data_IF_462234158504
#
_entry.id   IF_462234158504
#
_cell.length_a   1.000
_cell.length_b   1.000
_cell.length_c   1.000
_cell.angle_alpha   90.00
_cell.angle_beta   90.00
_cell.angle_gamma   90.00
#
_symmetry.space_group_name_H-M   'P 1'
#
loop_
_entity.id
_entity.type
_entity.pdbx_description
1 polymer ?
#
# COMPACT_ATOMS: atom_id res chain seq x y z
N UNK A 1 -19.49 41.75 7.77
CA UNK A 1 -21.42 41.29 7.38
C UNK A 1 -21.19 41.64 5.91
N UNK A 2 -21.98 41.02 5.08
CA UNK A 2 -22.28 41.44 3.81
C UNK A 2 -23.42 42.02 4.00
N UNK A 3 -23.28 43.21 2.99
CA UNK A 3 -24.17 43.88 2.77
C UNK A 3 -25.27 43.59 1.83
N UNK A 4 -26.65 44.37 1.23
CA UNK A 4 -27.63 44.16 0.68
C UNK A 4 -27.25 43.74 -0.98
N UNK A 5 -26.20 44.29 -1.32
CA UNK A 5 -25.27 44.36 -2.72
C UNK A 5 -24.72 42.65 -2.72
N UNK A 6 -24.34 42.57 -1.94
CA UNK A 6 -23.94 40.93 -1.78
C UNK A 6 -24.75 39.93 -1.90
N UNK A 7 -25.94 40.03 -0.89
CA UNK A 7 -27.39 39.23 -1.49
C UNK A 7 -27.88 39.45 -2.70
N UNK A 8 -27.57 40.05 -3.71
CA UNK A 8 -28.46 40.25 -4.64
C UNK A 8 -27.89 39.06 -5.79
N UNK A 9 -26.61 38.20 -5.72
CA UNK A 9 -26.37 37.19 -6.38
C UNK A 9 -27.29 35.83 -6.02
N UNK A 10 -28.37 35.84 -5.10
CA UNK A 10 -29.28 34.36 -4.74
C UNK A 10 -30.39 34.85 -5.26
N UNK A 11 -30.78 36.13 -6.03
CA UNK A 11 -32.32 36.34 -6.50
C UNK A 11 -33.38 36.23 -4.90
N UNK A 12 -34.19 35.49 -5.75
CA UNK A 12 -35.17 35.81 -4.94
C UNK A 12 -35.23 34.67 -3.74
N UNK A 13 -34.16 33.80 -3.43
CA UNK A 13 -34.03 33.11 -1.87
C UNK A 13 -33.20 33.91 -0.98
N UNK A 14 -32.63 35.10 -1.27
CA UNK A 14 -31.88 35.83 -0.52
C UNK A 14 -32.25 36.09 0.87
N UNK A 15 -33.81 36.62 0.83
CA UNK A 15 -34.70 36.96 1.83
C UNK A 15 -34.98 35.72 2.81
N UNK A 16 -34.74 34.19 2.53
CA UNK A 16 -34.63 33.11 3.24
C UNK A 16 -33.60 32.69 3.34
N UNK A 17 -32.42 33.16 2.99
CA UNK A 17 -30.58 32.57 3.43
C UNK A 17 -30.56 33.83 4.71
N UNK A 18 -30.88 35.26 3.90
CA UNK A 18 -30.06 35.97 5.36
C UNK A 18 -31.46 37.79 5.04
N UNK A 19 -31.42 37.90 6.32
CA UNK A 19 -32.26 39.17 6.18
C UNK A 19 -31.44 40.56 5.78
N UNK A 20 -32.28 41.39 5.15
CA UNK A 20 -31.86 42.96 5.02
C UNK A 20 -31.18 43.31 5.75
N UNK A 21 -30.43 44.10 5.37
CA UNK A 21 -29.56 45.08 6.20
C UNK A 21 -29.90 45.80 7.35
N UNK A 22 -31.18 46.96 6.98
CA UNK A 22 -31.82 47.28 7.39
C UNK A 22 -32.74 46.52 8.90
N UNK A 23 -32.92 45.73 8.10
CA UNK A 23 -34.02 44.69 9.37
C UNK A 23 -32.73 44.23 10.41
N UNK A 24 -31.55 43.74 9.99
CA UNK A 24 -30.64 43.31 11.17
C UNK A 24 -30.25 44.25 11.77
N UNK A 25 -30.03 45.94 11.45
CA UNK A 25 -29.46 46.44 12.22
C UNK A 25 -30.53 47.27 13.14
N UNK A 26 -32.04 46.96 12.75
CA UNK A 26 -33.00 47.53 13.53
C UNK A 26 -32.95 46.46 15.00
N UNK A 27 -33.22 45.11 14.64
CA UNK A 27 -33.14 43.99 15.52
C UNK A 27 -31.59 44.01 16.46
N UNK A 28 -30.83 44.69 15.88
CA UNK A 28 -28.84 43.88 16.67
C UNK A 28 -28.99 45.94 17.18
N UNK A 29 -30.00 46.60 17.21
CA UNK A 29 -30.22 47.61 18.15
C UNK A 29 -30.92 47.84 19.10
N UNK A 30 -32.01 46.81 19.41
CA UNK A 30 -33.01 47.00 20.35
C UNK A 30 -32.45 47.52 21.38
N UNK A 31 -32.67 47.84 22.68
CA UNK A 31 -32.75 47.99 24.33
C UNK A 31 -32.64 46.66 24.65
N UNK A 32 -31.03 46.24 25.48
CA UNK A 32 -31.23 45.38 26.26
C UNK A 32 -30.38 45.44 27.35
N UNK A 33 -30.91 45.04 28.36
CA UNK A 33 -30.22 45.32 30.02
C UNK A 33 -29.73 43.39 30.21
N UNK A 34 -28.07 43.03 30.05
CA UNK A 34 -27.34 42.27 30.16
C UNK A 34 -27.64 41.61 31.79
N UNK A 35 -28.08 42.29 32.70
CA UNK A 35 -27.95 41.87 34.08
C UNK A 35 -29.42 41.24 34.14
N UNK A 36 -30.21 42.07 33.76
CA UNK A 36 -31.83 41.27 34.23
C UNK A 36 -32.38 40.63 33.13
N UNK A 37 -32.03 40.74 31.89
CA UNK A 37 -32.17 39.93 30.60
C UNK A 37 -32.02 38.37 30.74
N UNK A 38 -33.06 36.98 30.73
CA UNK A 38 -32.65 36.21 31.04
C UNK A 38 -33.50 35.17 30.32
N UNK A 39 -33.10 33.64 29.96
CA UNK A 39 -34.47 32.39 29.80
C UNK A 39 -34.40 32.09 31.30
N UNK A 40 -35.93 31.50 31.29
CA UNK A 40 -36.32 30.71 32.66
C UNK A 40 -36.94 29.48 32.50
N UNK A 41 -36.84 28.21 32.77
CA UNK A 41 -37.67 26.94 32.64
C UNK A 41 -39.11 26.95 32.15
N UNK A 42 -39.36 26.60 31.60
CA UNK A 42 -41.13 26.55 31.61
C UNK A 42 -41.83 24.60 31.80
N UNK A 43 -42.47 24.04 32.36
CA UNK A 43 -43.40 22.99 31.96
C UNK A 43 -43.53 22.48 30.74
N UNK A 44 -44.14 23.66 29.90
CA UNK A 44 -44.50 23.61 28.92
C UNK A 44 -44.03 23.70 27.43
N UNK A 45 -43.22 24.92 27.47
CA UNK A 45 -42.47 25.74 26.47
C UNK A 45 -41.11 25.36 26.30
N UNK A 46 -40.36 24.52 27.64
CA UNK A 46 -38.77 24.12 28.31
C UNK A 46 -38.49 25.08 28.51
N UNK A 47 -38.14 26.58 28.09
CA UNK A 47 -37.83 27.41 28.15
C UNK A 47 -38.54 29.11 27.79
N UNK A 48 -38.76 29.97 28.56
CA UNK A 48 -39.02 31.23 28.16
C UNK A 48 -38.58 32.31 28.50
N UNK A 49 -38.81 33.46 27.55
CA UNK A 49 -37.77 34.88 28.02
C UNK A 49 -38.15 35.68 29.28
N UNK A 50 -37.34 36.39 29.81
CA UNK A 50 -38.32 36.82 31.23
C UNK A 50 -37.05 38.28 31.48
N UNK A 51 -37.74 39.06 32.32
CA UNK A 51 -36.46 39.87 33.08
C UNK A 51 -36.71 39.73 34.74
N UNK A 52 -35.38 39.35 35.32
CA UNK A 52 -34.97 39.52 36.29
C UNK A 52 -35.26 40.91 37.04
N UNK A 53 -36.38 40.62 37.95
CA UNK A 53 -36.30 41.59 39.18
C UNK A 53 -35.93 41.25 40.73
N UNK A 54 -35.52 40.39 40.84
CA UNK A 54 -35.13 40.53 42.47
C UNK A 54 -33.93 39.07 42.50
N UNK A 55 -33.30 38.88 43.46
CA UNK A 55 -32.46 37.64 43.77
C UNK A 55 -32.43 37.59 45.20
N UNK A 56 -33.09 36.59 45.93
CA UNK A 56 -33.15 36.52 47.85
C UNK A 56 -32.90 35.13 47.67
N UNK A 57 -31.76 34.72 48.42
CA UNK A 57 -31.48 33.51 49.08
C UNK A 57 -31.20 32.04 48.11
N UNK A 58 -31.02 32.31 47.02
CA UNK A 58 -30.88 31.29 46.00
C UNK A 58 -31.89 30.72 44.58
N UNK A 59 -32.74 32.25 45.20
CA UNK A 59 -34.27 32.20 44.25
C UNK A 59 -34.12 33.56 43.25
N UNK A 60 -34.42 32.95 42.70
CA UNK A 60 -34.49 34.04 41.10
C UNK A 60 -36.02 34.75 41.11
N UNK A 61 -36.63 36.34 41.22
CA UNK A 61 -37.74 36.58 40.66
C UNK A 61 -37.62 36.97 39.56
N UNK A 62 -38.75 36.11 38.48
CA UNK A 62 -38.26 36.72 36.90
C UNK A 62 -39.71 37.01 36.63
N UNK A 63 -39.68 37.84 35.77
CA UNK A 63 -40.91 38.75 35.19
C UNK A 63 -41.11 37.41 33.75
N UNK A 64 -42.07 36.92 33.42
CA UNK A 64 -42.05 36.21 32.03
C UNK A 64 -42.29 37.60 30.79
N UNK A 65 -41.76 37.86 29.95
CA UNK A 65 -41.94 38.81 29.05
C UNK A 65 -43.34 38.54 28.54
N UNK A 66 -43.54 37.58 27.41
CA UNK A 66 -45.06 37.39 27.11
C UNK A 66 -46.48 37.09 27.71
N UNK A 67 -46.06 36.63 29.51
CA UNK A 67 -47.23 36.64 29.85
C UNK A 67 -47.22 37.95 31.13
N UNK A 68 -46.01 38.59 31.40
CA UNK A 68 -46.11 39.53 32.11
C UNK A 68 -46.62 38.92 33.97
N UNK A 69 -46.22 37.98 34.11
CA UNK A 69 -46.43 37.01 35.49
C UNK A 69 -45.10 37.19 36.31
N UNK A 70 -45.37 37.22 37.32
CA UNK A 70 -43.78 37.22 38.25
C UNK A 70 -43.73 35.25 38.76
N UNK A 71 -42.58 35.05 38.30
CA UNK A 71 -42.24 33.34 38.55
C UNK A 71 -40.86 33.51 39.39
N UNK A 72 -40.78 32.69 40.53
CA UNK A 72 -39.84 32.22 41.36
C UNK A 72 -39.22 30.98 41.01
N UNK A 73 -37.98 31.12 40.18
CA UNK A 73 -37.28 29.98 39.48
C UNK A 73 -36.00 29.66 40.93
N UNK A 74 -35.46 28.82 40.38
CA UNK A 74 -34.33 28.42 41.58
C UNK A 74 -32.82 28.68 40.42
N UNK A 75 -31.60 30.00 40.58
CA UNK A 75 -30.50 30.35 40.19
C UNK A 75 -30.55 29.54 38.81
N UNK A 76 -29.97 28.22 39.30
CA UNK A 76 -30.00 26.92 38.19
C UNK A 76 -30.40 26.71 36.84
N UNK A 77 -32.14 27.25 37.11
CA UNK A 77 -33.05 27.34 36.26
C UNK A 77 -32.98 28.72 35.25
N UNK A 78 -32.51 29.73 35.50
CA UNK A 78 -32.48 30.53 35.04
C UNK A 78 -30.85 31.28 34.19
N UNK A 79 -30.56 31.70 33.07
CA UNK A 79 -30.05 31.11 32.07
C UNK A 79 -29.78 32.30 31.76
N UNK A 80 -28.36 33.30 31.01
CA UNK A 80 -28.43 34.29 30.33
C UNK A 80 -29.13 34.22 28.95
N UNK A 81 -29.24 35.95 28.94
CA UNK A 81 -29.30 35.87 27.42
C UNK A 81 -28.80 36.51 26.50
N UNK A 82 -28.17 36.25 25.24
CA UNK A 82 -27.19 36.80 24.20
C UNK A 82 -27.72 38.25 23.72
N UNK A 83 -26.76 39.29 24.19
CA UNK A 83 -27.12 40.54 23.37
C UNK A 83 -27.58 40.72 22.47
N UNK A 84 -28.55 41.79 21.78
CA UNK A 84 -28.96 41.47 20.63
C UNK A 84 -28.10 41.53 19.36
N UNK A 85 -27.46 42.09 19.58
CA UNK A 85 -25.95 42.01 18.00
C UNK A 85 -25.86 40.65 17.81
N UNK A 86 -26.42 39.01 18.09
CA UNK A 86 -26.71 38.17 17.91
C UNK A 86 -27.66 37.91 17.73
N UNK A 87 -28.73 38.44 17.71
CA UNK A 87 -29.83 38.20 17.23
C UNK A 87 -29.85 37.20 15.79
N UNK A 88 -29.93 36.55 15.51
CA UNK A 88 -30.57 35.26 14.30
C UNK A 88 -28.75 35.21 13.45
N UNK A 89 -28.38 34.94 14.80
CA UNK A 89 -26.44 34.76 13.93
C UNK A 89 -26.40 33.48 13.05
N UNK A 90 -25.66 33.57 11.72
CA UNK A 90 -25.22 32.20 11.10
C UNK A 90 -24.59 31.50 12.18
N UNK A 91 -23.90 31.74 12.55
CA UNK A 91 -22.78 30.53 13.52
C UNK A 91 -23.26 30.82 14.78
N UNK A 92 -24.06 29.45 15.21
CA UNK A 92 -24.18 29.74 17.05
C UNK A 92 -23.31 29.55 17.86
N UNK A 93 -21.99 29.33 17.41
CA UNK A 93 -20.14 28.92 17.98
C UNK A 93 -20.14 30.53 18.52
N UNK A 94 -20.31 31.48 17.96
CA UNK A 94 -20.31 32.82 17.83
C UNK A 94 -20.90 33.37 19.18
N UNK A 95 -21.67 33.05 19.63
CA UNK A 95 -22.85 33.57 20.90
C UNK A 95 -21.45 33.80 21.98
N UNK A 96 -21.85 34.39 22.59
CA UNK A 96 -21.18 34.55 24.22
C UNK A 96 -21.71 33.98 25.03
N UNK A 97 -22.98 33.51 25.28
CA UNK A 97 -23.59 32.50 26.19
C UNK A 97 -24.38 31.37 25.62
N UNK A 98 -23.23 30.00 25.65
CA UNK A 98 -23.74 29.09 24.73
C UNK A 98 -24.18 27.83 25.49
N UNK A 99 -25.54 28.26 26.01
CA UNK A 99 -26.30 27.38 26.55
C UNK A 99 -27.51 26.67 25.59
N UNK A 100 -28.72 25.84 26.48
CA UNK A 100 -29.41 25.28 25.49
C UNK A 100 -30.52 26.28 25.03
N UNK A 101 -30.63 27.11 26.25
CA UNK A 101 -31.99 27.96 25.66
C UNK A 101 -31.59 29.02 24.62
N UNK A 102 -30.45 29.20 24.21
CA UNK A 102 -29.98 30.21 23.59
C UNK A 102 -29.72 29.85 22.13
N UNK A 103 -29.19 28.51 21.79
CA UNK A 103 -29.24 27.76 20.73
C UNK A 103 -30.61 27.11 20.45
N UNK A 104 -31.57 27.29 21.07
CA UNK A 104 -32.70 26.58 21.19
C UNK A 104 -33.66 28.11 20.00
N UNK A 105 -33.69 29.22 20.90
CA UNK A 105 -34.26 30.39 20.52
C UNK A 105 -33.78 31.11 18.81
N UNK A 106 -32.54 31.00 19.09
CA UNK A 106 -31.31 31.56 17.67
C UNK A 106 -32.31 30.58 16.38
N UNK A 107 -32.62 29.62 16.59
CA UNK A 107 -33.51 28.59 16.21
C UNK A 107 -34.63 28.51 15.30
N UNK A 108 -35.37 28.70 16.74
CA UNK A 108 -36.88 29.27 16.60
C UNK A 108 -36.92 30.40 15.82
N UNK A 109 -36.15 31.53 16.30
CA UNK A 109 -36.25 32.82 15.85
C UNK A 109 -35.69 32.98 14.20
N UNK A 110 -34.83 32.50 13.72
CA UNK A 110 -34.39 31.91 12.30
C UNK A 110 -35.10 31.30 11.49
N UNK A 111 -35.74 30.30 12.02
CA UNK A 111 -36.80 29.59 11.39
C UNK A 111 -38.12 30.04 11.29
N UNK A 112 -38.22 30.77 12.37
CA UNK A 112 -39.62 31.66 12.05
C UNK A 112 -39.46 33.00 11.07
N UNK A 113 -38.68 33.04 10.65
CA UNK A 113 -38.04 34.16 9.51
C UNK A 113 -37.89 33.46 8.25
N UNK A 114 -37.89 32.23 8.34
CA UNK A 114 -37.88 31.86 7.46
C UNK A 114 -36.28 31.04 6.49
N UNK A 115 -35.57 31.36 7.84
CA UNK A 115 -34.16 31.09 7.40
C UNK A 115 -34.15 29.64 8.36
N UNK A 116 -34.20 28.75 7.10
CA UNK A 116 -34.33 26.85 7.80
C UNK A 116 -32.51 26.40 7.82
N UNK A 117 -31.53 27.03 7.51
CA UNK A 117 -30.12 26.80 7.83
C UNK A 117 -29.29 27.29 8.71
N UNK A 118 -29.08 26.93 9.63
CA UNK A 118 -27.95 27.72 10.70
C UNK A 118 -26.56 26.85 10.98
N UNK A 119 -24.96 27.39 11.28
CA UNK A 119 -24.45 26.76 11.57
C UNK A 119 -24.39 26.78 12.98
N UNK A 120 -23.15 25.77 13.72
CA UNK A 120 -23.11 25.56 15.01
C UNK A 120 -21.73 25.05 14.64
N UNK A 121 -20.89 25.76 15.01
CA UNK A 121 -19.39 25.36 14.65
C UNK A 121 -19.21 24.60 13.81
N UNK A 122 -18.52 23.73 13.68
CA UNK A 122 -19.01 22.53 12.57
C UNK A 122 -20.07 21.64 11.79
N UNK A 123 -21.13 22.26 12.60
CA UNK A 123 -22.59 21.46 11.90
C UNK A 123 -23.29 22.82 11.17
N UNK A 124 -23.59 21.86 10.37
CA UNK A 124 -25.06 22.86 9.32
C UNK A 124 -26.33 22.15 10.05
N UNK A 125 -27.27 23.03 10.82
CA UNK A 125 -28.39 22.69 11.39
C UNK A 125 -29.61 23.14 10.05
N UNK A 126 -30.04 22.33 9.92
CA UNK A 126 -31.36 22.34 9.04
C UNK A 126 -32.71 21.98 10.08
N UNK A 127 -33.48 22.94 9.98
CA UNK A 127 -34.91 22.54 9.58
C UNK A 127 -35.51 22.59 8.83
N UNK A 128 -36.70 21.18 9.12
CA UNK A 128 -37.46 21.24 7.69
C UNK A 128 -38.69 22.24 7.69
N UNK A 129 -38.67 22.76 6.84
CA UNK A 129 -39.25 23.89 6.32
C UNK A 129 -40.87 24.08 5.95
N UNK A 130 -41.61 22.14 5.90
CA UNK A 130 -42.81 21.67 5.71
C UNK A 130 -43.48 22.35 4.16
N UNK A 131 -42.50 23.22 3.43
CA UNK A 131 -42.68 24.33 2.68
C UNK A 131 -41.56 24.52 1.29
N UNK A 132 -42.40 24.77 0.36
CA UNK A 132 -41.51 25.01 -0.42
C UNK A 132 -40.78 26.20 -0.64
N UNK A 133 -39.77 26.29 -0.71
CA UNK A 133 -38.71 27.30 -0.36
C UNK A 133 -37.28 27.38 -1.83
N UNK A 134 -37.34 28.57 -2.45
CA UNK A 134 -36.57 28.90 -3.84
C UNK A 134 -34.81 28.79 -3.41
N UNK A 135 -34.68 28.36 -2.22
CA UNK A 135 -32.99 28.25 -1.55
C UNK A 135 -32.25 27.09 -2.59
N UNK A 136 -33.01 26.49 -3.49
CA UNK A 136 -32.31 25.24 -4.49
C UNK A 136 -32.46 25.65 -5.41
N UNK A 137 -32.66 26.63 -6.18
CA UNK A 137 -32.59 27.32 -7.46
C UNK A 137 -30.70 27.10 -8.54
N UNK A 138 -30.80 26.81 -9.37
CA UNK A 138 -29.69 26.81 -9.52
C UNK A 138 -29.10 28.09 -10.05
N UNK A 139 -29.77 29.42 -9.79
CA UNK A 139 -28.90 30.74 -9.45
C UNK A 139 -28.45 30.18 -8.22
N UNK A 140 -28.65 29.90 -7.22
CA UNK A 140 -28.11 29.62 -5.86
C UNK A 140 -26.98 28.64 -5.79
N UNK A 141 -27.20 27.52 -6.70
CA UNK A 141 -25.95 27.13 -6.70
C UNK A 141 -24.90 27.46 -7.10
N UNK A 142 -25.21 28.00 -8.06
CA UNK A 142 -23.91 29.04 -8.87
C UNK A 142 -23.10 30.35 -7.96
N UNK A 143 -24.77 30.79 -7.10
CA UNK A 143 -23.92 31.86 -6.25
C UNK A 143 -23.29 31.17 -4.74
N UNK A 144 -23.50 29.83 -4.56
CA UNK A 144 -22.24 29.46 -3.36
C UNK A 144 -21.21 28.50 -3.97
N UNK A 145 -21.03 28.39 -5.41
CA UNK A 145 -19.68 27.55 -5.96
C UNK A 145 -18.73 28.66 -5.84
N UNK A 146 -17.64 27.98 -5.08
CA UNK A 146 -16.16 28.25 -4.70
C UNK A 146 -16.17 29.41 -3.41
N UNK A 147 -17.21 29.15 -2.82
CA UNK A 147 -16.73 30.36 -1.88
C UNK A 147 -16.81 29.72 -0.59
N UNK A 148 -16.11 30.36 0.17
CA UNK A 148 -15.73 29.63 1.26
C UNK A 148 -16.97 29.79 2.40
N UNK A 149 -17.04 29.26 3.33
CA UNK A 149 -18.17 29.18 4.37
C UNK A 149 -18.16 30.67 4.93
N UNK A 150 -17.63 31.24 5.19
CA UNK A 150 -17.71 32.43 5.96
C UNK A 150 -17.93 33.67 4.66
N UNK A 151 -17.58 33.85 3.53
CA UNK A 151 -18.67 34.30 2.42
C UNK A 151 -19.93 34.28 2.10
N UNK A 152 -20.46 33.66 2.90
CA UNK A 152 -22.17 33.02 2.17
C UNK A 152 -22.85 32.67 3.06
N UNK A 153 -24.20 32.82 3.18
CA UNK A 153 -24.71 32.55 4.24
C UNK A 153 -25.36 31.31 5.01
N UNK A 154 -25.38 30.10 5.77
CA UNK A 154 -25.68 29.21 6.36
C UNK A 154 -26.35 28.57 5.36
N UNK A 155 -26.04 27.67 4.41
CA UNK A 155 -26.64 26.43 3.05
C UNK A 155 -26.04 25.18 3.51
N UNK A 156 -26.54 24.26 2.79
CA UNK A 156 -26.31 22.78 2.14
C UNK A 156 -25.11 23.01 1.48
N UNK A 157 -25.40 23.74 0.73
CA UNK A 157 -24.78 24.07 -0.92
C UNK A 157 -23.10 24.51 -0.30
N UNK A 158 -23.25 25.33 0.69
CA UNK A 158 -21.71 25.80 1.20
C UNK A 158 -21.31 24.21 1.76
N UNK A 159 -21.83 23.05 2.49
CA UNK A 159 -21.44 22.47 2.62
C UNK A 159 -20.54 21.16 2.04
N UNK A 160 -21.56 21.24 0.91
CA UNK A 160 -21.20 20.32 -0.59
C UNK A 160 -19.80 20.82 -1.06
N UNK A 161 -20.27 22.33 -1.41
CA UNK A 161 -19.04 23.04 -2.22
C UNK A 161 -17.92 23.04 -1.65
N UNK A 162 -17.94 23.28 -0.17
CA UNK A 162 -16.59 23.16 0.54
C UNK A 162 -15.53 21.33 0.59
N UNK A 163 -16.32 20.95 0.74
CA UNK A 163 -16.31 19.45 0.90
C UNK A 163 -15.37 19.45 -0.52
N UNK A 164 -16.57 19.69 -1.81
CA UNK A 164 -15.50 19.11 -3.29
C UNK A 164 -14.19 20.35 -3.37
N UNK A 165 -13.98 21.57 -2.98
CA UNK A 165 -13.29 21.87 -2.82
C UNK A 165 -11.77 21.63 -1.98
N UNK A 166 -11.80 21.05 -1.10
CA UNK A 166 -10.91 20.61 -0.45
C UNK A 166 -10.61 19.17 -0.61
N UNK A 167 -11.72 18.12 -1.22
CA UNK A 167 -10.83 17.21 -2.43
C UNK A 167 -10.51 17.46 -3.27
N UNK A 168 -10.47 18.49 -4.00
CA UNK A 168 -9.58 18.96 -5.18
C UNK A 168 -8.06 19.15 -4.70
N UNK A 169 -8.30 20.16 -3.27
CA UNK A 169 -7.17 21.07 -2.93
C UNK A 169 -6.24 20.25 -1.92
N UNK A 170 -7.18 19.45 -0.94
CA UNK A 170 -6.21 18.35 0.13
C UNK A 170 -5.91 17.22 -0.60
N UNK A 171 -6.76 16.65 -1.82
CA UNK A 171 -6.35 15.31 -2.63
C UNK A 171 -7.20 14.11 -1.71
N UNK A 172 -7.78 14.43 -0.75
CA UNK A 172 -8.04 13.87 0.39
C UNK A 172 -9.18 13.37 0.26
N UNK A 173 -9.95 12.44 0.26
CA UNK A 173 -11.28 11.83 0.31
C UNK A 173 -12.00 12.78 1.51
N UNK A 174 -13.44 12.83 1.14
CA UNK A 174 -14.47 13.82 1.96
C UNK A 174 -15.57 13.35 2.40
N UNK A 175 -16.32 13.18 3.52
CA UNK A 175 -17.41 12.79 3.76
C UNK A 175 -18.53 13.31 4.41
N UNK A 176 -19.89 13.64 4.12
CA UNK A 176 -20.59 14.66 4.19
C UNK A 176 -22.00 14.00 5.13
N UNK A 177 -21.87 13.94 6.69
CA UNK A 177 -22.68 13.04 7.49
C UNK A 177 -24.11 13.69 7.29
N UNK A 178 -24.93 12.73 6.73
CA UNK A 178 -26.63 13.47 7.48
C UNK A 178 -27.34 12.82 8.35
N UNK A 179 -27.63 13.51 9.59
CA UNK A 179 -28.24 13.03 10.68
C UNK A 179 -29.76 13.69 10.83
N UNK A 180 -29.97 12.93 12.18
CA UNK A 180 -31.60 13.52 12.70
C UNK A 180 -32.27 12.32 12.33
N UNK A 181 -33.81 12.84 13.15
CA UNK A 181 -35.00 11.81 13.43
C UNK A 181 -35.82 11.77 12.36
N UNK A 182 -36.73 10.66 12.36
CA UNK A 182 -37.69 10.42 11.03
C UNK A 182 -38.48 11.76 10.89
N UNK A 183 -38.34 11.69 9.44
CA UNK A 183 -39.27 12.95 9.11
C UNK A 183 -38.33 14.80 9.17
N UNK A 184 -37.20 14.29 9.50
CA UNK A 184 -36.22 15.62 9.70
C UNK A 184 -36.08 15.99 8.24
N UNK A 185 -36.06 15.38 7.17
CA UNK A 185 -35.58 16.05 6.01
C UNK A 185 -33.95 15.09 5.03
N UNK A 186 -33.43 14.36 5.96
CA UNK A 186 -32.35 13.67 5.83
C UNK A 186 -32.56 12.97 4.17
N UNK A 187 -33.37 12.30 3.85
CA UNK A 187 -33.08 11.53 2.59
C UNK A 187 -33.14 12.75 1.32
N UNK A 188 -34.00 14.17 1.77
CA UNK A 188 -33.80 15.18 0.68
C UNK A 188 -33.06 16.16 0.33
N UNK A 189 -32.02 16.38 2.17
CA UNK A 189 -30.31 16.64 1.80
C UNK A 189 -29.98 15.74 1.26
N UNK A 190 -29.74 14.63 1.41
CA UNK A 190 -28.64 13.63 0.60
C UNK A 190 -29.05 14.00 -1.05
N UNK A 191 -30.17 13.90 -1.57
CA UNK A 191 -30.56 14.66 -2.98
C UNK A 191 -30.26 15.33 -2.98
N UNK A 192 -29.70 16.53 -2.66
CA UNK A 192 -29.91 18.00 -2.74
C UNK A 192 -28.18 17.77 -2.63
N UNK A 193 -26.97 17.57 -2.02
CA UNK A 193 -26.05 17.74 -1.96
C UNK A 193 -25.49 16.42 -3.32
N UNK A 194 -26.29 15.33 -3.43
CA UNK A 194 -25.35 14.79 -4.49
C UNK A 194 -26.11 15.45 -6.25
N UNK A 195 -27.17 15.98 -5.61
CA UNK A 195 -27.43 17.03 -7.19
C UNK A 195 -26.34 18.33 -7.31
N UNK A 196 -25.89 18.73 -6.28
CA UNK A 196 -25.32 19.80 -6.81
C UNK A 196 -23.76 19.11 -6.67
N UNK A 197 -23.31 18.00 -6.34
CA UNK A 197 -21.91 16.83 -7.07
C UNK A 197 -22.29 16.90 -8.19
N UNK A 198 -23.31 16.41 -8.96
CA UNK A 198 -23.36 16.18 -10.09
C UNK A 198 -23.41 17.17 -11.20
N UNK A 199 -23.71 18.45 -10.64
CA UNK A 199 -24.08 20.04 -11.08
C UNK A 199 -22.57 20.41 -11.64
N UNK A 200 -21.53 20.56 -10.17
CA UNK A 200 -20.81 21.18 -10.19
C UNK A 200 -19.49 20.45 -11.21
N UNK A 201 -19.66 19.19 -10.59
CA UNK A 201 -17.78 18.37 -11.16
C UNK A 201 -18.44 17.76 -12.73
N UNK A 202 -19.44 18.42 -13.47
CA UNK A 202 -19.81 18.27 -14.78
C UNK A 202 -19.28 19.35 -15.90
N UNK A 203 -18.62 20.65 -15.04
CA UNK A 203 -18.49 21.63 -15.93
C UNK A 203 -16.77 21.52 -16.12
N UNK A 204 -16.36 20.52 -16.17
CA UNK A 204 -14.32 19.95 -17.05
C UNK A 204 -15.32 19.33 -18.35
N UNK A 205 -14.80 19.96 -18.95
CA UNK A 205 -14.34 19.64 -20.74
C UNK A 205 -15.66 18.71 -21.12
N UNK A 206 -16.48 19.08 -21.84
CA UNK A 206 -18.20 18.33 -22.47
C UNK A 206 -16.84 17.55 -23.48
N UNK A 207 -16.82 16.63 -23.59
CA UNK A 207 -16.92 15.28 -24.57
C UNK A 207 -17.98 14.65 -24.82
N UNK A 208 -19.28 15.08 -24.82
CA UNK A 208 -20.23 14.47 -25.31
C UNK A 208 -20.29 13.05 -26.60
N UNK A 209 -19.30 12.09 -26.13
CA UNK A 209 -19.40 10.93 -26.42
C UNK A 209 -20.83 9.83 -26.05
N UNK A 210 -22.40 10.26 -27.25
CA UNK A 210 -22.94 9.19 -26.88
C UNK A 210 -22.57 8.20 -27.46
N UNK A 211 -22.12 7.19 -26.57
CA UNK A 211 -21.89 5.76 -26.02
C UNK A 211 -23.27 5.03 -26.25
N UNK A 212 -23.79 4.75 -27.85
CA UNK A 212 -24.81 3.77 -27.82
C UNK A 212 -24.27 2.22 -26.82
N UNK A 213 -25.19 2.22 -25.66
CA UNK A 213 -25.06 1.07 -24.86
C UNK A 213 -26.64 1.17 -23.98
N UNK A 214 -26.94 -0.32 -23.98
CA UNK A 214 -27.96 -0.48 -23.44
C UNK A 214 -28.72 0.40 -22.05
N UNK A 215 -27.69 1.40 -21.44
CA UNK A 215 -27.89 2.19 -20.50
C UNK A 215 -28.13 3.29 -21.10
N UNK A 216 -29.63 4.47 -20.93
CA UNK A 216 -29.67 5.69 -21.34
C UNK A 216 -29.56 6.61 -20.32
N UNK A 217 -28.33 7.42 -20.63
CA UNK A 217 -28.20 8.67 -20.06
C UNK A 217 -27.18 8.83 -19.41
N UNK A 218 -26.23 10.17 -19.24
CA UNK A 218 -25.33 10.24 -18.64
C UNK A 218 -24.95 9.38 -17.16
N UNK A 219 -23.88 9.53 -16.95
CA UNK A 219 -23.66 8.67 -15.32
C UNK A 219 -24.17 9.41 -14.85
N UNK A 220 -24.20 10.46 -14.25
CA UNK A 220 -25.28 11.69 -13.53
C UNK A 220 -26.37 11.51 -13.78
N UNK A 221 -27.05 11.40 -14.78
CA UNK A 221 -28.46 11.08 -15.05
C UNK A 221 -28.83 9.34 -14.39
N UNK A 222 -28.22 8.65 -14.64
CA UNK A 222 -27.42 7.16 -13.73
C UNK A 222 -27.83 7.53 -11.79
N UNK A 223 -26.88 8.14 -11.80
CA UNK A 223 -27.21 8.80 -9.99
C UNK A 223 -28.15 9.20 -9.72
N UNK A 224 -28.42 10.05 -10.34
CA UNK A 224 -30.19 10.69 -10.04
C UNK A 224 -31.19 9.58 -10.00
N UNK A 225 -31.20 8.73 -11.11
CA UNK A 225 -32.07 7.75 -11.09
C UNK A 225 -31.92 6.65 -10.32
N UNK A 226 -31.30 6.51 -9.62
CA UNK A 226 -30.88 5.38 -8.70
C UNK A 226 -31.80 5.76 -7.68
N UNK A 227 -32.35 6.96 -7.25
CA UNK A 227 -32.94 7.52 -6.16
C UNK A 227 -34.19 7.03 -6.11
N UNK A 228 -35.29 7.18 -7.04
CA UNK A 228 -36.69 6.24 -7.26
C UNK A 228 -36.45 4.81 -7.04
N UNK A 229 -35.31 4.62 -7.50
CA UNK A 229 -35.49 2.37 -7.21
C UNK A 229 -34.95 2.15 -6.24
N UNK A 230 -34.21 2.97 -5.34
CA UNK A 230 -33.85 3.19 -3.60
C UNK A 230 -35.26 3.26 -3.03
N UNK A 231 -36.31 4.34 -3.38
CA UNK A 231 -37.13 4.85 -2.79
C UNK A 231 -38.61 3.72 -2.94
N UNK A 232 -38.41 3.12 -3.92
CA UNK A 232 -39.96 2.28 -4.37
C UNK A 232 -39.25 0.99 -3.65
N UNK A 233 -38.14 0.43 -3.38
CA UNK A 233 -37.62 -0.72 -2.12
C UNK A 233 -37.75 -0.54 -0.90
N UNK A 234 -37.20 0.87 -0.66
CA UNK A 234 -36.17 1.35 0.69
C UNK A 234 -37.26 2.30 1.71
N UNK A 235 -38.35 2.88 0.86
CA UNK A 235 -38.54 4.01 1.50
C UNK A 235 -40.38 3.75 2.33
N UNK A 236 -40.99 3.91 2.76
CA UNK A 236 -42.14 3.69 3.39
C UNK A 236 -43.12 4.67 4.51
N UNK A 237 -44.21 5.05 3.99
CA UNK A 237 -45.01 5.34 4.90
C UNK A 237 -45.05 5.51 6.03
N UNK A 238 -45.22 6.69 7.07
CA UNK A 238 -44.80 6.51 8.47
C UNK A 238 -45.40 7.75 9.23
N UNK A 239 -46.13 7.81 10.25
CA UNK A 239 -46.71 8.73 11.37
C UNK A 239 -45.88 10.17 10.93
N UNK A 240 -44.99 10.16 10.72
CA UNK A 240 -44.33 11.81 10.58
C UNK A 240 -43.72 11.77 9.32
N UNK A 241 -43.60 11.21 8.28
CA UNK A 241 -43.70 11.28 6.99
C UNK A 241 -43.75 10.19 5.94
N UNK A 242 -44.93 10.42 4.63
CA UNK A 242 -44.68 9.85 4.13
C UNK A 242 -43.84 8.81 3.08
N UNK A 243 -43.04 9.63 2.75
CA UNK A 243 -41.53 8.59 1.75
C UNK A 243 -40.39 8.41 2.92
N UNK A 244 -40.33 8.20 3.59
CA UNK A 244 -39.44 7.49 4.85
C UNK A 244 -38.83 6.49 4.45
N UNK A 245 -37.23 6.75 4.49
CA UNK A 245 -36.60 5.95 4.34
C UNK A 245 -35.93 5.10 5.25
N UNK A 246 -36.32 3.76 5.11
CA UNK A 246 -35.86 2.83 6.13
C UNK A 246 -34.75 2.04 5.58
N UNK A 247 -34.09 2.24 4.27
CA UNK A 247 -32.52 1.61 4.09
C UNK A 247 -31.80 2.16 4.91
N UNK A 248 -31.66 3.14 5.53
CA UNK A 248 -30.47 3.67 6.22
C UNK A 248 -30.06 2.35 7.35
N UNK A 249 -31.29 1.70 7.85
CA UNK A 249 -31.34 0.85 9.30
C UNK A 249 -31.10 -0.08 8.72
N UNK A 250 -31.23 -0.91 7.59
CA UNK A 250 -31.06 -2.07 6.57
C UNK A 250 -29.74 -1.77 6.31
N UNK A 251 -29.23 -0.50 5.94
CA UNK A 251 -27.92 -0.68 5.22
C UNK A 251 -26.75 -0.71 6.25
N UNK A 252 -27.09 -0.02 7.92
CA UNK A 252 -26.28 -0.18 8.45
C UNK A 252 -26.05 -1.50 9.21
N UNK A 253 -27.46 -2.26 9.46
CA UNK A 253 -27.10 -3.49 9.98
C UNK A 253 -26.34 -4.55 8.34
N UNK A 254 -26.24 -4.44 7.56
CA UNK A 254 -25.34 -5.09 6.49
C UNK A 254 -24.22 -4.95 6.47
N UNK A 255 -23.66 -3.32 6.63
CA UNK A 255 -22.62 -2.76 6.85
C UNK A 255 -21.86 -3.12 8.07
N UNK A 256 -22.50 -3.50 9.22
CA UNK A 256 -22.38 -3.94 10.31
C UNK A 256 -21.99 -5.72 10.48
N UNK A 257 -22.75 -6.27 9.76
CA UNK A 257 -22.17 -7.65 9.32
C UNK A 257 -20.82 -7.85 8.26
N UNK A 258 -20.91 -6.81 7.59
CA UNK A 258 -19.43 -6.64 6.71
C UNK A 258 -17.97 -6.62 7.61
N UNK A 259 -18.38 -5.51 8.31
CA UNK A 259 -17.23 -5.54 9.27
C UNK A 259 -17.05 -6.18 9.69
N UNK A 260 -18.06 -7.24 10.19
CA UNK A 260 -17.83 -8.42 11.63
C UNK A 260 -17.17 -9.39 10.97
N UNK A 261 -17.49 -9.35 9.44
CA UNK A 261 -16.80 -10.48 8.27
C UNK A 261 -15.64 -10.27 8.24
N UNK A 262 -15.21 -8.60 7.79
CA UNK A 262 -13.53 -8.12 7.22
C UNK A 262 -13.07 -8.73 8.80
N UNK A 263 -13.43 -8.10 10.17
CA UNK A 263 -12.72 -7.85 11.31
C UNK A 263 -12.23 -9.98 11.22
N UNK A 264 -13.31 -10.29 11.17
CA UNK A 264 -12.94 -12.12 11.06
C UNK A 264 -11.43 -12.54 10.35
N UNK A 265 -11.94 -12.02 8.95
CA UNK A 265 -11.16 -12.63 7.81
C UNK A 265 -9.16 -12.03 8.34
N UNK A 266 -9.45 -10.56 8.78
CA UNK A 266 -8.37 -10.10 9.48
C UNK A 266 -7.58 -10.74 10.29
N UNK A 267 -8.15 -11.16 11.22
CA UNK A 267 -7.83 -12.04 12.39
C UNK A 267 -7.33 -13.84 11.95
N UNK A 268 -7.76 -14.29 10.37
CA UNK A 268 -7.47 -15.13 9.97
C UNK A 268 -6.16 -14.84 9.23
N UNK A 269 -6.41 -13.96 8.74
CA UNK A 269 -4.58 -13.64 7.50
C UNK A 269 -3.56 -13.22 9.18
N UNK A 270 -3.74 -12.58 10.03
CA UNK A 270 -2.68 -12.42 11.29
C UNK A 270 -2.11 -13.88 11.56
N UNK A 271 -3.29 -14.64 11.62
CA UNK A 271 -2.44 -16.26 12.08
C UNK A 271 -2.12 -16.25 10.86
N UNK A 272 -2.05 -16.77 9.71
CA UNK A 272 -1.34 -17.21 8.56
C UNK A 272 0.19 -16.04 8.78
N UNK A 273 -0.23 -15.09 8.59
CA UNK A 273 1.38 -14.92 8.85
C UNK A 273 2.27 -15.42 9.68
N UNK A 274 1.91 -15.24 10.87
CA UNK A 274 2.44 -15.84 11.80
C UNK A 274 3.01 -17.72 10.97
N UNK A 275 2.13 -18.21 10.89
CA UNK A 275 2.82 -19.28 10.59
C UNK A 275 3.29 -19.34 9.36
N UNK A 276 3.01 -18.23 8.34
CA UNK A 276 4.62 -17.89 7.37
C UNK A 276 5.93 -18.04 7.75
N UNK A 277 5.61 -16.85 8.99
CA UNK A 277 6.91 -16.94 9.29
C UNK A 277 7.59 -18.01 10.34
N UNK A 278 7.15 -18.89 11.17
CA UNK A 278 7.60 -19.70 11.44
C UNK A 278 8.15 -20.81 10.62
N UNK A 279 7.04 -21.11 9.47
CA UNK A 279 7.30 -21.74 8.23
C UNK A 279 8.81 -21.27 8.00
N UNK A 280 8.89 -20.05 7.54
CA UNK A 280 10.37 -19.21 7.07
C UNK A 280 11.36 -19.66 7.92
N UNK A 281 11.75 -19.30 8.86
CA UNK A 281 12.21 -19.65 10.19
C UNK A 281 13.07 -20.75 10.00
N UNK A 282 11.97 -22.15 9.88
CA UNK A 282 12.14 -23.46 9.99
C UNK A 282 12.75 -24.05 9.05
N UNK A 283 12.93 -23.13 7.56
CA UNK A 283 13.11 -23.55 6.17
C UNK A 283 14.62 -22.81 6.20
N UNK A 284 15.15 -21.54 6.52
CA UNK A 284 16.27 -21.07 6.88
C UNK A 284 17.30 -21.97 7.82
N UNK A 285 16.67 -22.35 8.73
CA UNK A 285 17.38 -23.39 9.84
C UNK A 285 18.18 -25.06 9.62
N UNK A 286 16.97 -25.20 8.22
CA UNK A 286 17.20 -26.56 7.18
C UNK A 286 18.34 -26.38 6.60
N UNK A 287 18.05 -25.28 5.74
CA UNK A 287 19.06 -24.83 4.85
C UNK A 287 20.41 -24.51 5.41
N UNK A 288 20.42 -24.06 6.51
CA UNK A 288 22.13 -23.61 7.25
C UNK A 288 22.56 -25.05 7.34
N UNK A 289 21.61 -25.81 8.37
CA UNK A 289 22.40 -27.04 8.21
C UNK A 289 22.85 -28.41 7.27
N UNK A 290 21.77 -28.09 6.24
CA UNK A 290 22.36 -28.76 5.14
C UNK A 290 23.19 -28.23 4.47
N UNK A 291 23.74 -26.86 4.27
CA UNK A 291 24.96 -25.88 4.30
C UNK A 291 26.53 -26.43 4.68
N UNK A 292 26.08 -26.62 6.01
CA UNK A 292 27.24 -26.82 7.12
C UNK A 292 27.41 -28.11 6.61
N UNK A 293 26.53 -28.89 6.67
CA UNK A 293 26.75 -30.59 6.28
C UNK A 293 27.31 -30.78 4.86
N UNK A 294 27.19 -30.02 3.55
CA UNK A 294 27.65 -30.40 2.37
C UNK A 294 29.12 -29.68 2.57
N UNK A 295 29.52 -28.61 3.28
CA UNK A 295 30.52 -28.21 3.55
C UNK A 295 31.65 -29.08 4.09
N UNK A 296 31.40 -29.36 4.62
CA UNK A 296 32.48 -30.52 5.31
C UNK A 296 32.42 -31.65 4.61
N UNK A 297 31.32 -32.40 4.03
CA UNK A 297 31.77 -33.25 3.30
C UNK A 297 32.67 -33.00 1.72
N UNK A 298 32.56 -31.82 1.29
CA UNK A 298 33.12 -31.34 0.33
C UNK A 298 34.68 -30.71 0.39
N UNK A 299 34.57 -30.53 1.62
CA UNK A 299 36.62 -29.78 2.01
C UNK A 299 36.81 -31.23 2.17
N UNK A 300 36.51 -32.75 2.40
CA UNK A 300 36.93 -33.96 2.84
C UNK A 300 37.52 -34.60 1.08
N UNK A 301 36.21 -34.23 0.65
CA UNK A 301 36.61 -34.93 -0.92
C UNK A 301 37.52 -34.02 -1.71
N UNK A 302 37.68 -32.52 -1.00
CA UNK A 302 38.87 -31.75 -1.93
C UNK A 302 40.51 -32.35 -1.16
N UNK A 303 40.57 -32.60 0.15
CA UNK A 303 41.54 -32.56 0.76
C UNK A 303 42.07 -34.06 0.10
N UNK A 304 41.31 -35.06 -0.18
CA UNK A 304 41.39 -36.61 -0.50
C UNK A 304 42.25 -36.03 -2.00
N UNK A 305 41.54 -35.03 -3.15
CA UNK A 305 41.86 -34.81 -4.59
C UNK A 305 42.96 -34.62 -4.44
N UNK A 306 43.56 -33.22 -3.61
CA UNK A 306 44.61 -33.25 -3.51
C UNK A 306 45.92 -33.93 -3.03
N UNK A 307 45.66 -34.94 -2.08
CA UNK A 307 46.42 -36.16 -1.79
C UNK A 307 46.37 -36.96 -3.07
N UNK A 308 45.44 -37.71 -3.56
CA UNK A 308 45.97 -38.56 -5.04
C UNK A 308 46.49 -37.25 -5.52
N UNK A 309 45.97 -36.27 -6.01
CA UNK A 309 47.43 -35.43 -7.12
C UNK A 309 48.68 -35.68 -6.75
N UNK A 310 49.01 -35.63 -5.42
CA UNK A 310 50.37 -35.68 -5.11
C UNK A 310 51.23 -36.88 -4.88
N UNK A 311 49.85 -37.94 -4.81
CA UNK A 311 50.70 -39.40 -5.21
C UNK A 311 50.38 -39.90 -6.80
N UNK A 312 49.59 -39.06 -7.76
CA UNK A 312 49.71 -39.55 -9.11
C UNK A 312 51.20 -38.22 -9.22
N UNK A 313 51.23 -37.62 -9.16
CA UNK A 313 52.77 -36.81 -9.35
C UNK A 313 53.97 -37.43 -8.83
N UNK A 314 53.79 -38.11 -7.69
CA UNK A 314 55.40 -38.80 -7.31
C UNK A 314 55.04 -40.44 -8.01
N UNK A 315 54.29 -40.82 -8.43
CA UNK A 315 54.03 -42.11 -9.22
C UNK A 315 54.78 -41.88 -10.60
N UNK A 316 54.27 -40.53 -11.35
CA UNK A 316 54.66 -39.95 -12.63
C UNK A 316 56.39 -39.84 -12.51
N UNK A 317 56.89 -38.82 -11.79
CA UNK A 317 58.13 -39.27 -11.28
C UNK A 317 58.96 -40.40 -11.32
N UNK A 318 58.60 -41.44 -10.53
CA UNK A 318 58.84 -42.88 -10.50
C UNK A 318 59.03 -42.94 -11.80
N UNK A 319 58.14 -43.37 -12.68
CA UNK A 319 57.87 -43.53 -14.38
C UNK A 319 59.33 -42.99 -15.17
N UNK A 320 58.92 -41.84 -14.44
CA UNK A 320 59.66 -41.25 -15.61
C UNK A 320 61.40 -41.47 -15.16
N UNK A 321 61.73 -41.68 -14.08
CA UNK A 321 63.37 -42.19 -13.61
C UNK A 321 63.06 -44.05 -14.15
N UNK A 322 62.80 -44.23 -14.56
CA UNK A 322 62.02 -46.47 -14.82
C UNK A 322 62.90 -46.10 -16.51
N UNK A 323 61.94 -45.03 -17.17
CA UNK A 323 62.02 -45.03 -18.19
C UNK A 323 63.27 -44.47 -18.44
N UNK A 324 63.56 -43.59 -17.61
CA UNK A 324 65.33 -42.99 -18.02
C UNK A 324 66.28 -44.07 -18.02
N UNK A 325 66.24 -45.24 -16.86
CA UNK A 325 66.76 -46.13 -16.73
C UNK A 325 66.50 -47.51 -18.01
N UNK A 326 65.51 -47.44 -18.44
CA UNK A 326 64.99 -48.51 -19.63
C UNK A 326 66.11 -47.86 -20.52
N UNK A 327 66.03 -47.03 -20.74
CA UNK A 327 67.09 -46.49 -22.00
C UNK A 327 68.46 -46.35 -21.53
N UNK A 328 68.96 -46.38 -20.75
CA UNK A 328 70.46 -46.30 -20.31
C UNK A 328 70.62 -47.95 -20.47
N UNK A 329 69.59 -49.22 -19.70
CA UNK A 329 70.33 -50.28 -19.91
C UNK A 329 70.06 -50.78 -21.64
N UNK A 330 69.00 -50.25 -22.01
CA UNK A 330 68.92 -50.80 -23.56
C UNK A 330 70.13 -50.03 -24.67
N UNK A 331 70.69 -48.91 -24.43
CA UNK A 331 71.93 -48.42 -24.99
C UNK A 331 72.93 -49.03 -24.53
N UNK A 332 73.30 -49.57 -23.16
CA UNK A 332 74.12 -49.91 -22.82
C UNK A 332 74.24 -51.69 -23.44
N UNK A 333 73.03 -52.45 -23.56
CA UNK A 333 72.87 -54.30 -24.11
C UNK A 333 73.47 -53.80 -25.88
N UNK A 334 73.24 -52.79 -26.22
CA UNK A 334 73.11 -52.25 -27.76
C UNK A 334 74.76 -52.06 -28.02
N UNK A 335 75.48 -51.78 -27.16
CA UNK A 335 77.13 -51.23 -26.71
C UNK A 335 77.68 -52.87 -26.84
N UNK A 336 77.02 -53.36 -25.63
CA UNK A 336 77.57 -54.49 -25.59
C UNK A 336 77.72 -55.98 -26.39
N UNK A 337 76.84 -55.50 -27.57
CA UNK A 337 76.23 -56.34 -28.32
C UNK A 337 76.96 -56.05 -29.92
N UNK A 338 77.96 -55.03 -29.90
CA UNK A 338 78.63 -54.48 -30.79
C UNK A 338 80.06 -54.78 -30.61
N UNK A 339 80.51 -54.74 -28.78
CA UNK A 339 81.96 -55.33 -28.98
C UNK A 339 82.10 -56.99 -29.23
N UNK A 340 80.75 -57.39 -28.39
CA UNK A 340 80.92 -59.09 -29.03
C UNK A 340 80.80 -59.37 -30.62
N UNK A 341 80.06 -58.17 -31.07
CA UNK A 341 80.35 -58.72 -32.53
C UNK A 341 81.65 -58.27 -33.31
N UNK A 342 82.48 -57.21 -32.68
CA UNK A 342 83.88 -57.08 -32.59
C UNK A 342 85.02 -58.10 -32.42
N UNK A 343 84.62 -58.24 -31.24
CA UNK A 343 85.41 -59.57 -30.67
C UNK A 343 84.60 -60.93 -31.39
N UNK A 344 83.99 -61.07 -31.90
CA UNK A 344 83.74 -62.49 -32.87
C UNK A 344 84.51 -62.55 -34.49
N UNK A 345 84.61 -61.34 -34.96
CA UNK A 345 85.46 -60.84 -36.27
C UNK A 345 86.66 -61.03 -36.36
N UNK A 346 87.15 -60.42 -34.93
CA UNK A 346 88.32 -60.53 -34.44
C UNK A 346 88.76 -62.52 -34.68
N UNK A 347 88.01 -62.75 -33.47
CA UNK A 347 88.14 -64.49 -33.60
C UNK A 347 88.14 -65.24 -34.41
N UNK A 348 87.50 -64.74 -35.70
CA UNK A 348 87.13 -65.44 -37.29
C UNK A 348 88.43 -65.29 -37.94
N UNK A 349 89.17 -63.76 -38.10
CA UNK A 349 90.18 -63.51 -38.40
C UNK A 349 91.46 -64.31 -38.20
N UNK A 350 91.53 -64.42 -36.65
CA UNK A 350 92.42 -65.45 -35.38
C UNK A 350 92.33 -66.75 -36.02
N UNK A 351 90.92 -67.57 -36.40
CA UNK A 351 90.85 -68.90 -36.85
C UNK A 351 91.42 -68.94 -38.04
N UNK A 352 90.96 -68.01 -39.65
CA UNK A 352 91.24 -68.05 -40.74
C UNK A 352 93.35 -68.14 -40.99
N UNK A 353 93.74 -66.88 -39.99
CA UNK A 353 94.91 -67.58 -39.95
C UNK A 353 96.00 -68.29 -39.43
N UNK A 354 94.96 -68.90 -38.27
CA UNK A 354 95.49 -70.37 -37.93
C UNK A 354 95.15 -71.67 -39.05
N UNK A 355 93.99 -71.36 -39.92
CA UNK A 355 94.09 -72.52 -40.83
C UNK A 355 95.18 -72.33 -41.77
N UNK A 356 95.45 -71.40 -42.62
CA UNK A 356 96.36 -70.62 -43.04
C UNK A 356 97.98 -71.38 -42.98
N UNK A 357 98.00 -71.38 -41.32
CA UNK A 357 99.25 -71.68 -40.91
C UNK A 357 99.30 -73.25 -40.81
N UNK A 358 98.08 -73.82 -40.19
CA UNK A 358 98.17 -75.46 -40.50
C UNK A 358 98.66 -75.63 -41.66
N UNK A 359 97.28 -75.52 -42.95
CA UNK A 359 98.06 -75.69 -44.03
C UNK A 359 99.51 -75.86 -44.84
N UNK A 360 99.96 -74.59 -43.76
CA UNK A 360 101.79 -74.39 -44.66
C UNK A 360 102.30 -74.92 -43.35
N UNK A 361 102.40 -75.82 -42.51
CA UNK A 361 102.55 -76.56 -41.37
C UNK A 361 102.63 -78.07 -42.50
N UNK A 362 101.62 -78.49 -42.55
CA UNK A 362 101.25 -79.62 -43.46
C UNK A 362 101.89 -79.68 -44.76
N UNK A 363 101.95 -78.83 -45.73
CA UNK A 363 103.06 -78.58 -46.77
C UNK A 363 104.51 -79.21 -46.29
N UNK A 364 104.71 -78.33 -45.30
CA UNK A 364 106.07 -78.55 -44.97
C UNK A 364 106.70 -79.66 -44.44
N UNK A 365 105.77 -80.74 -43.58
CA UNK A 365 105.75 -81.99 -43.07
C UNK A 365 105.47 -82.86 -44.03
N UNK A 366 104.67 -82.36 -45.28
CA UNK A 366 104.70 -83.18 -46.64
C UNK A 366 106.09 -83.52 -47.47
N UNK A 367 106.90 -81.83 -47.57
CA UNK A 367 108.02 -82.05 -47.61
C UNK A 367 109.12 -82.57 -47.53
N UNK A 368 109.05 -82.74 -46.04
CA UNK A 368 110.05 -83.28 -45.04
C UNK A 368 110.04 -84.86 -44.82
N UNK A 369 108.62 -85.31 -45.40
CA UNK A 369 108.86 -86.73 -45.47
C UNK A 369 109.01 -86.97 -47.01
N UNK A 370 108.78 -86.30 -47.83
CA UNK A 370 109.20 -87.00 -49.03
C UNK A 370 111.07 -86.57 -49.09
N UNK A 371 110.99 -85.88 -48.54
CA UNK A 371 112.98 -85.72 -48.72
C UNK A 371 113.41 -86.85 -47.86
N UNK A 372 112.94 -87.67 -46.63
CA UNK A 372 112.78 -88.75 -45.88
C UNK A 372 113.26 -89.79 -46.73
N UNK A 373 111.99 -90.12 -47.46
CA UNK A 373 111.80 -91.10 -48.89
C UNK A 373 112.82 -91.09 -49.56
N UNK A 374 113.07 -90.01 -50.08
CA UNK A 374 114.53 -89.61 -50.99
C UNK A 374 116.04 -90.54 -50.39
N UNK A 375 115.73 -90.17 -49.02
CA UNK A 375 117.17 -90.68 -48.52
C UNK A 375 117.12 -92.15 -48.26
N UNK A 376 116.19 -92.61 -48.32
CA UNK A 376 115.39 -94.11 -47.71
C UNK A 376 115.85 -94.74 -49.19
N UNK A 377 115.82 -94.70 -50.15
CA UNK A 377 116.08 -95.23 -52.08
C UNK A 377 117.58 -95.02 -52.18
N UNK A 378 118.42 -94.38 -51.19
CA UNK A 378 119.60 -94.02 -51.36
C UNK A 378 120.67 -95.13 -50.88
N UNK A 379 120.41 -95.71 -49.82
CA UNK A 379 120.84 -96.41 -48.97
C UNK A 379 120.84 -98.12 -49.11
N UNK A 380 119.92 -98.80 -50.22
CA UNK A 380 119.76 -99.75 -50.28
C UNK A 380 120.68 -100.93 -51.64
N UNK A 381 121.42 -99.47 -52.32
CA UNK A 381 121.97 -100.22 -53.44
C UNK A 381 123.93 -100.47 -53.17
N UNK A 382 124.12 -100.48 -52.13
CA UNK A 382 125.73 -100.67 -51.49
C UNK A 382 126.39 -101.90 -50.65
N UNK A 383 125.77 -102.69 -50.40
CA UNK A 383 126.00 -104.09 -50.06
C UNK A 383 125.50 -105.51 -50.71
N UNK A 384 126.15 -105.39 -51.75
CA UNK A 384 126.47 -106.63 -52.80
C UNK A 384 127.85 -106.39 -53.67
N UNK A 385 128.81 -106.20 -52.97
CA UNK A 385 130.90 -106.64 -53.24
C UNK A 385 131.22 -106.45 -51.79
N UNK A 386 132.31 -107.38 -51.94
CA UNK A 386 133.18 -107.91 -50.89
C UNK A 386 133.04 -108.60 -49.64
#
# INVERSE_FOLDING_TARGET
MSTDAEMAVYGKAAIYLRKPEKERIEAQNKPFDAKSACYVVDDKELYVKGTIKSKDGGKVTVIVNDTKEERVAKEDDVHPMNPPKFDKIEDMAMMTHLNEPSVLYNLKERYAAWMIYTYSGLFCATVNPYKWLPVYDPEVVAAYRGKKRMEAPPHIFSVSDNAYQFMLTDRENQSVLITGESGAGKTVNTKRVIQYFATVAVQGDKKKEQTAGKMQGSLEDQIIAANPLLEAYGNAKTVRNDNSSRFAAMMAEELKKEQDTSAHLERMKKNLEVTVKDLQHRLDEAENLAMKGGKKQLQKLESRTEEDKKNLNRLQDLVDKLQLKVKAYKRQSEEAEEQANTHLSKLRKVQHELEEAEERADIAESQVNKLRAKSRDAGKSKEAAE
#
